data_IF_065642670036
#
_entry.id   IF_065642670036
#
_cell.length_a   1.000
_cell.length_b   1.000
_cell.length_c   1.000
_cell.angle_alpha   90.00
_cell.angle_beta   90.00
_cell.angle_gamma   90.00
#
_symmetry.space_group_name_H-M   'P 1'
#
loop_
_entity.id
_entity.type
_entity.pdbx_description
1 polymer ?
#
# COMPACT_ATOMS: atom_id res chain seq x y z
N UNK A 1 11.52 26.96 17.59
CA UNK A 1 11.23 25.57 17.36
C UNK A 1 10.39 24.88 16.29
N UNK A 2 10.93 23.88 15.94
CA UNK A 2 10.59 23.37 14.41
C UNK A 2 9.22 22.26 15.15
N UNK A 3 8.59 21.20 14.65
CA UNK A 3 8.31 20.86 14.74
C UNK A 3 8.12 19.24 15.43
N UNK A 4 9.11 18.92 14.51
CA UNK A 4 9.76 17.94 15.10
C UNK A 4 10.23 17.69 17.10
N UNK A 5 11.14 19.24 17.22
CA UNK A 5 11.30 18.90 18.39
C UNK A 5 10.20 19.36 19.40
N UNK A 6 9.18 20.44 18.65
CA UNK A 6 7.97 20.00 19.63
C UNK A 6 7.49 18.69 20.08
N UNK A 7 7.15 18.06 19.25
CA UNK A 7 6.81 16.61 19.09
C UNK A 7 7.87 15.76 19.92
N UNK A 8 8.68 15.76 19.92
CA UNK A 8 9.84 15.13 21.20
C UNK A 8 9.67 15.57 22.08
N UNK A 9 9.82 16.86 22.48
CA UNK A 9 9.41 17.44 24.13
C UNK A 9 8.36 17.36 24.22
N UNK A 10 7.28 17.27 23.50
CA UNK A 10 5.90 16.51 24.39
C UNK A 10 6.08 15.40 24.53
N UNK A 11 6.49 14.55 23.72
CA UNK A 11 6.91 12.74 24.21
C UNK A 11 7.24 12.91 25.35
N UNK A 12 8.93 13.42 25.62
CA UNK A 12 9.18 13.08 27.08
C UNK A 12 8.83 13.59 28.22
N UNK A 13 7.88 14.51 28.03
CA UNK A 13 6.59 14.40 28.91
C UNK A 13 6.06 13.55 30.16
N UNK A 14 5.77 12.58 28.75
CA UNK A 14 4.98 11.50 29.21
C UNK A 14 5.36 10.46 30.19
N UNK A 15 5.06 9.91 30.70
CA UNK A 15 5.06 8.71 31.62
C UNK A 15 5.35 7.66 30.81
N UNK A 16 6.66 6.77 31.14
CA UNK A 16 7.37 5.96 30.98
C UNK A 16 6.27 4.77 29.94
N UNK A 17 5.62 4.33 30.49
CA UNK A 17 4.31 3.82 30.35
C UNK A 17 3.68 4.19 28.38
N UNK A 18 3.60 5.47 28.67
CA UNK A 18 2.84 6.26 27.56
C UNK A 18 3.78 6.82 26.42
N UNK A 19 5.19 6.89 26.35
CA UNK A 19 6.22 7.15 25.87
C UNK A 19 5.98 5.63 24.76
N UNK A 20 6.01 4.54 25.74
CA UNK A 20 5.78 3.24 24.33
C UNK A 20 5.36 3.10 23.77
N UNK A 21 3.77 3.84 24.41
CA UNK A 21 2.67 3.52 23.49
C UNK A 21 2.64 4.48 22.39
N UNK A 22 3.43 5.16 22.22
CA UNK A 22 3.15 6.27 21.28
C UNK A 22 4.12 5.90 20.40
N UNK A 23 5.68 5.06 20.45
CA UNK A 23 6.48 4.91 19.76
C UNK A 23 5.55 3.75 19.40
N UNK A 24 5.13 2.24 19.90
CA UNK A 24 5.05 1.39 19.27
C UNK A 24 3.27 2.19 18.59
N UNK A 25 2.75 2.83 18.48
CA UNK A 25 1.73 3.65 17.46
C UNK A 25 2.67 4.17 16.25
N UNK A 26 3.95 5.47 16.12
CA UNK A 26 4.36 5.36 15.32
C UNK A 26 4.69 4.00 14.25
N UNK A 27 5.51 3.12 14.99
CA UNK A 27 5.63 1.73 14.37
C UNK A 27 4.44 1.58 13.34
N UNK A 28 3.08 1.32 14.05
CA UNK A 28 2.09 0.40 13.60
C UNK A 28 1.46 1.40 12.32
N UNK A 29 1.70 2.64 12.38
CA UNK A 29 1.58 3.65 11.54
C UNK A 29 2.44 3.33 10.06
N UNK A 30 3.58 3.35 10.06
CA UNK A 30 4.76 2.36 9.48
C UNK A 30 4.54 1.24 8.86
N UNK A 31 4.19 0.73 9.50
CA UNK A 31 3.97 -0.76 8.66
C UNK A 31 2.40 -0.90 7.93
N UNK A 32 1.81 -0.48 8.93
CA UNK A 32 0.32 0.21 7.77
C UNK A 32 0.47 0.86 6.04
N UNK A 33 1.25 1.87 6.30
CA UNK A 33 1.39 2.77 5.35
C UNK A 33 2.60 2.53 4.61
N UNK A 34 3.65 1.57 4.95
CA UNK A 34 4.38 0.92 3.81
C UNK A 34 3.76 -0.18 3.36
N UNK A 35 3.02 -0.07 1.66
CA UNK A 35 2.18 -0.94 1.04
C UNK A 35 3.96 -1.84 1.42
N UNK A 36 3.33 -3.23 1.88
CA UNK A 36 3.90 -4.80 1.53
C UNK A 36 3.99 -4.84 0.80
N UNK A 37 5.26 -4.21 -0.29
CA UNK A 37 5.63 -5.27 -1.95
C UNK A 37 6.05 -6.39 -2.02
N UNK A 38 4.53 -7.02 -1.18
CA UNK A 38 5.32 -8.42 -1.77
C UNK A 38 6.26 -8.86 -3.01
N UNK A 39 7.87 -8.94 -2.36
CA UNK A 39 8.67 -9.24 -3.74
C UNK A 39 8.22 -10.58 -4.24
N UNK A 40 7.03 -10.78 -4.68
CA UNK A 40 6.65 -11.76 -5.66
C UNK A 40 7.56 -11.83 -6.87
N UNK A 41 8.42 -12.93 -7.24
CA UNK A 41 9.07 -13.02 -8.38
C UNK A 41 8.16 -12.55 -9.28
N UNK A 42 8.87 -12.23 -10.84
CA UNK A 42 7.98 -12.21 -12.04
C UNK A 42 7.13 -13.56 -12.45
N UNK A 43 7.73 -14.14 -11.70
CA UNK A 43 6.57 -15.64 -11.89
C UNK A 43 5.74 -15.64 -11.13
N UNK A 44 5.75 -15.70 -10.34
CA UNK A 44 4.54 -15.74 -9.21
C UNK A 44 3.60 -14.69 -9.47
N UNK A 45 3.80 -13.86 -10.24
CA UNK A 45 3.04 -12.57 -10.47
C UNK A 45 2.11 -13.68 -11.92
N UNK A 46 2.88 -13.83 -12.51
CA UNK A 46 2.31 -14.61 -13.90
C UNK A 46 1.51 -15.86 -13.42
N UNK A 47 1.63 -16.07 -12.33
CA UNK A 47 0.83 -17.07 -11.85
C UNK A 47 -0.41 -17.16 -11.49
N UNK A 48 -0.72 -15.85 -10.49
CA UNK A 48 -1.40 -14.85 -9.81
C UNK A 48 -2.70 -14.34 -11.02
N UNK A 49 -1.88 -14.08 -12.36
CA UNK A 49 -2.29 -13.61 -13.02
C UNK A 49 -3.75 -14.58 -13.74
N UNK A 50 -2.88 -15.51 -14.04
CA UNK A 50 -3.37 -16.74 -14.90
C UNK A 50 -4.57 -17.27 -13.92
N UNK A 51 -4.56 -17.47 -12.56
CA UNK A 51 -5.78 -18.07 -11.79
C UNK A 51 -6.76 -16.73 -11.84
N UNK A 52 -6.34 -15.33 -11.99
CA UNK A 52 -7.19 -14.19 -11.78
C UNK A 52 -8.17 -14.20 -13.12
N UNK A 53 -7.83 -14.40 -14.65
CA UNK A 53 -7.56 -15.08 -15.89
C UNK A 53 -9.11 -16.40 -15.74
N UNK A 54 -8.45 -17.37 -15.32
CA UNK A 54 -8.99 -18.79 -15.15
C UNK A 54 -10.36 -18.06 -14.19
N UNK A 55 -11.09 -17.36 -13.29
CA UNK A 55 -11.86 -17.00 -12.25
C UNK A 55 -12.47 -16.30 -13.27
N UNK A 56 -12.39 -15.87 -14.20
CA UNK A 56 -13.15 -14.69 -14.90
C UNK A 56 -14.16 -15.44 -16.14
N UNK A 57 -15.86 -15.05 -15.32
CA UNK A 57 -16.48 -15.69 -16.85
C UNK A 57 -16.53 -15.50 -18.04
N UNK A 58 -16.76 -17.22 -19.18
CA UNK A 58 -16.40 -17.07 -20.22
C UNK A 58 -17.05 -16.44 -20.85
N UNK A 59 -17.96 -15.70 -20.67
CA UNK A 59 -18.83 -14.14 -21.36
C UNK A 59 -18.85 -13.11 -21.05
N UNK A 60 -17.24 -12.43 -20.48
CA UNK A 60 -17.00 -11.44 -20.02
C UNK A 60 -16.43 -11.18 -21.25
N UNK A 61 -17.06 -9.68 -21.55
CA UNK A 61 -16.93 -8.78 -22.76
C UNK A 61 -15.18 -8.37 -22.90
N UNK A 62 -14.55 -8.70 -23.76
CA UNK A 62 -13.19 -8.50 -23.56
C UNK A 62 -13.15 -6.78 -23.42
N UNK A 63 -11.61 -6.61 -23.43
CA UNK A 63 -10.75 -5.48 -23.48
C UNK A 63 -12.28 -4.47 -24.95
N UNK A 64 -12.76 -3.73 -25.02
CA UNK A 64 -13.55 -2.81 -25.39
C UNK A 64 -12.28 -2.22 -26.42
N UNK A 65 -12.13 -2.71 -28.13
CA UNK A 65 -11.19 -1.81 -28.90
C UNK A 65 -10.37 -0.47 -28.69
N UNK A 66 -11.77 0.32 -28.07
CA UNK A 66 -11.34 1.55 -27.77
C UNK A 66 -9.99 1.55 -26.38
N UNK A 67 -10.36 0.62 -25.63
CA UNK A 67 -9.31 0.48 -24.72
C UNK A 67 -7.76 0.27 -24.67
N UNK A 68 -7.98 -0.39 -26.32
CA UNK A 68 -6.62 -0.60 -26.78
C UNK A 68 -5.73 0.73 -27.27
N UNK A 69 -6.26 1.90 -27.21
CA UNK A 69 -6.11 3.12 -28.08
C UNK A 69 -4.58 4.11 -27.30
N UNK A 70 -3.75 4.23 -27.44
CA UNK A 70 -2.99 4.93 -26.78
C UNK A 70 -3.64 6.41 -26.29
N UNK A 71 -4.62 6.76 -27.01
CA UNK A 71 -5.67 8.17 -27.01
C UNK A 71 -6.28 8.29 -25.63
N UNK A 72 -6.72 6.90 -25.33
CA UNK A 72 -7.34 6.97 -24.12
C UNK A 72 -6.96 6.89 -22.70
N UNK A 73 -5.48 7.03 -22.56
CA UNK A 73 -4.84 7.27 -21.49
C UNK A 73 -4.45 8.55 -20.49
N UNK A 74 -4.84 9.54 -21.67
CA UNK A 74 -4.67 11.27 -21.11
C UNK A 74 -6.27 12.05 -21.06
N UNK A 75 -7.35 11.11 -20.89
CA UNK A 75 -8.80 12.09 -21.07
C UNK A 75 -9.22 11.61 -19.49
#
# INVERSE_FOLDING_TARGET
MNIEQAVIENLRKLPLEKQQEVLNFSQFLTQKTSPKIEEMTSHEKAEDWLKFLESQPKDTPGLPDEALGRETIYD
#
